data_IF_962118525489
#
_entry.id   IF_962118525489
#
_cell.length_a   1.000
_cell.length_b   1.000
_cell.length_c   1.000
_cell.angle_alpha   90.00
_cell.angle_beta   90.00
_cell.angle_gamma   90.00
#
_symmetry.space_group_name_H-M   'P 1'
#
loop_
_entity.id
_entity.type
_entity.pdbx_description
1 polymer ?
#
# COMPACT_ATOMS: atom_id res chain seq x y z
N UNK A 1 0.49 -8.20 12.90
CA UNK A 1 0.62 -7.45 11.16
C UNK A 1 -0.49 -6.88 11.70
N UNK A 2 -0.43 -5.03 10.76
CA UNK A 2 -1.22 -4.24 10.75
C UNK A 2 -1.98 -4.40 9.21
N UNK A 3 -2.97 -3.55 8.79
CA UNK A 3 -3.70 -3.74 7.36
C UNK A 3 -3.32 -2.29 6.91
N UNK A 4 -2.82 -1.80 5.89
CA UNK A 4 -2.05 -0.86 5.64
C UNK A 4 -3.04 -0.51 3.97
N UNK A 5 -2.69 0.76 3.81
CA UNK A 5 -3.35 0.15 2.03
C UNK A 5 -2.88 1.10 0.61
N UNK A 6 -3.08 0.92 0.03
CA UNK A 6 -2.72 1.03 -1.38
C UNK A 6 -4.11 1.86 -2.62
N UNK A 7 -3.89 2.72 -2.79
CA UNK A 7 -4.63 3.32 -4.14
C UNK A 7 -3.88 2.81 -5.67
N UNK A 8 -4.46 2.09 -6.17
CA UNK A 8 -4.18 1.90 -7.89
C UNK A 8 -5.33 1.77 -9.08
N UNK A 9 -4.61 1.77 -9.78
CA UNK A 9 -5.61 1.80 -11.35
C UNK A 9 -6.93 0.91 -11.28
N UNK A 10 -7.30 0.81 -12.33
CA UNK A 10 -8.35 -0.45 -12.61
C UNK A 10 -7.54 -1.66 -13.19
N UNK A 11 -6.42 -1.66 -13.25
CA UNK A 11 -5.33 -2.86 -13.55
C UNK A 11 -4.40 -3.28 -12.68
N UNK A 12 -4.82 -2.84 -10.98
CA UNK A 12 -4.33 -2.91 -10.40
C UNK A 12 -2.67 -2.92 -9.82
N UNK A 13 -2.32 -1.86 -10.82
CA UNK A 13 -1.17 -1.22 -10.81
C UNK A 13 -1.01 0.32 -10.26
N UNK A 14 -0.21 0.83 -9.35
CA UNK A 14 0.01 1.71 -9.49
C UNK A 14 0.52 3.03 -10.26
N UNK A 15 0.56 4.44 -9.71
CA UNK A 15 0.69 5.57 -10.72
C UNK A 15 2.38 5.27 -11.33
N UNK A 16 3.09 4.73 -10.47
CA UNK A 16 4.77 4.30 -10.41
C UNK A 16 4.74 2.64 -11.53
N UNK A 17 3.86 2.17 -11.62
CA UNK A 17 3.40 0.74 -12.40
C UNK A 17 3.87 -0.18 -11.47
N UNK A 18 3.93 -0.65 -10.18
CA UNK A 18 3.82 -1.72 -9.21
C UNK A 18 2.38 -2.14 -9.28
N UNK A 19 2.01 -3.23 -9.22
CA UNK A 19 1.14 -4.40 -9.38
C UNK A 19 0.85 -5.14 -7.68
N UNK A 20 -0.10 -4.86 -7.46
CA UNK A 20 -0.99 -4.98 -6.30
C UNK A 20 -2.03 -6.07 -6.27
N UNK A 21 -2.21 -6.95 -6.87
CA UNK A 21 -3.41 -7.62 -7.89
C UNK A 21 -3.64 -8.77 -6.79
N UNK A 22 -5.07 -8.65 -6.13
CA UNK A 22 -5.78 -9.08 -5.00
C UNK A 22 -5.60 -10.52 -5.24
N UNK A 23 -5.20 -11.00 -3.70
CA UNK A 23 -4.73 -12.68 -3.87
C UNK A 23 -2.99 -12.52 -4.01
N UNK A 24 -2.09 -11.54 -4.33
CA UNK A 24 -0.60 -11.72 -4.38
C UNK A 24 -0.65 -11.57 -3.00
N UNK A 25 1.21 -11.96 -3.19
CA UNK A 25 1.70 -10.94 -1.96
C UNK A 25 2.95 -10.11 -2.61
N UNK A 26 2.73 -8.80 -2.64
CA UNK A 26 3.71 -7.76 -3.69
C UNK A 26 4.67 -7.94 -2.50
N UNK A 27 6.06 -7.59 -2.88
CA UNK A 27 6.94 -7.53 -2.18
C UNK A 27 8.18 -6.33 -3.44
N UNK A 28 8.87 -5.37 -2.76
CA UNK A 28 9.64 -4.52 -3.34
C UNK A 28 10.79 -4.73 -4.02
N UNK A 29 11.07 -4.93 -5.07
CA UNK A 29 12.63 -5.54 -6.03
C UNK A 29 13.88 -4.71 -5.11
N UNK A 30 13.19 -2.87 -5.05
CA UNK A 30 14.23 -2.31 -4.36
C UNK A 30 14.64 -1.74 -2.75
N UNK A 31 14.16 -2.98 -1.86
CA UNK A 31 13.94 -2.34 -0.45
C UNK A 31 15.42 -1.92 0.10
N UNK A 32 15.66 -0.15 0.33
CA UNK A 32 16.81 0.19 0.53
C UNK A 32 17.29 -0.17 2.06
N UNK A 33 16.16 -1.11 3.32
CA UNK A 33 16.04 -1.35 4.34
C UNK A 33 16.11 0.15 5.40
N UNK A 34 14.63 0.99 4.93
CA UNK A 34 14.54 2.38 5.09
C UNK A 34 15.04 3.46 5.31
N UNK A 35 16.05 3.17 4.71
CA UNK A 35 17.33 4.52 4.84
C UNK A 35 16.37 5.59 3.73
N UNK A 36 15.70 5.74 3.00
CA UNK A 36 15.15 7.31 2.13
C UNK A 36 13.34 6.72 2.54
N UNK A 37 12.54 8.29 2.86
CA UNK A 37 11.28 8.70 3.68
C UNK A 37 10.64 7.80 1.70
N UNK A 38 11.08 8.03 0.60
CA UNK A 38 10.20 8.09 -0.87
C UNK A 38 11.26 7.21 -1.34
N UNK A 39 10.84 6.06 -2.13
CA UNK A 39 11.66 5.07 -3.05
C UNK A 39 11.82 3.75 -2.10
N UNK A 40 12.58 2.77 -2.52
CA UNK A 40 13.36 2.00 -1.92
C UNK A 40 12.57 0.82 -1.11
N UNK A 41 11.30 0.97 -1.71
CA UNK A 41 9.95 0.06 -0.76
C UNK A 41 9.02 0.31 -1.37
N UNK A 42 8.23 -0.30 -0.92
CA UNK A 42 6.39 -0.17 -1.30
C UNK A 42 5.63 0.16 -0.49
N UNK A 43 5.23 1.20 -0.60
CA UNK A 43 4.30 2.66 0.13
C UNK A 43 3.00 2.39 -0.05
N UNK A 44 2.17 2.77 1.78
CA UNK A 44 1.18 2.63 1.93
C UNK A 44 0.70 3.73 2.89
N UNK A 45 -0.52 3.81 3.28
CA UNK A 45 -1.22 4.83 4.12
C UNK A 45 -2.31 3.86 4.89
N UNK A 46 -2.15 4.76 6.05
CA UNK A 46 -3.13 4.06 7.24
C UNK A 46 -4.65 3.95 6.94
N UNK A 47 -5.25 4.96 5.95
CA UNK A 47 -6.73 4.98 4.97
C UNK A 47 -6.43 4.90 3.66
N UNK A 48 -7.29 4.25 2.41
CA UNK A 48 -7.22 4.31 1.13
C UNK A 48 -7.58 5.70 0.80
N UNK A 49 -8.12 6.76 1.56
CA UNK A 49 -8.87 7.79 0.76
C UNK A 49 -7.36 8.48 1.04
N UNK A 50 -6.59 8.49 2.35
CA UNK A 50 -5.41 9.05 2.24
C UNK A 50 -4.28 8.23 1.18
N UNK A 51 -4.12 7.38 0.35
CA UNK A 51 -3.46 6.67 -0.36
C UNK A 51 -3.74 6.88 -1.52
N UNK A 52 -5.00 7.93 -1.88
CA UNK A 52 -5.72 8.22 -2.95
C UNK A 52 -5.19 9.90 -3.52
N UNK A 53 -4.61 10.56 -2.03
CA UNK A 53 -3.97 11.75 -2.71
C UNK A 53 -2.39 11.62 -2.69
N UNK A 54 -2.12 10.61 -2.97
CA UNK A 54 -1.01 10.65 -4.06
C UNK A 54 -0.92 9.95 -5.13
N UNK A 55 -2.31 9.79 -5.64
CA UNK A 55 -2.70 9.40 -7.00
C UNK A 55 -3.94 9.61 -7.28
N UNK A 56 -4.31 10.59 -7.83
CA UNK A 56 -5.50 10.90 -7.70
C UNK A 56 -5.96 10.21 -9.16
N UNK A 57 -5.71 9.66 -9.75
CA UNK A 57 -6.12 8.62 -11.26
C UNK A 57 -6.56 7.34 -9.89
N UNK A 58 -5.84 6.90 -9.07
CA UNK A 58 -6.33 5.95 -8.55
C UNK A 58 -8.29 5.56 -8.47
N UNK A 59 -8.39 4.44 -8.88
CA UNK A 59 -9.76 3.93 -8.36
C UNK A 59 -10.19 2.92 -7.94
N UNK A 60 -9.21 2.15 -7.76
CA UNK A 60 -9.11 0.78 -6.97
C UNK A 60 -8.59 0.82 -5.21
N UNK A 61 -8.38 0.54 -4.54
CA UNK A 61 -8.28 0.51 -3.12
C UNK A 61 -7.70 -0.95 -2.69
N UNK A 62 -6.91 -1.14 -2.22
CA UNK A 62 -6.15 -2.49 -1.62
C UNK A 62 -5.66 -2.53 -0.43
N UNK A 63 -6.00 -3.74 0.56
CA UNK A 63 -5.75 -3.59 1.64
C UNK A 63 -4.41 -5.11 2.01
N UNK A 64 -3.53 -3.94 2.36
CA UNK A 64 -2.10 -4.60 2.61
C UNK A 64 -1.88 -5.02 4.04
N UNK A 65 -1.58 -6.10 4.04
CA UNK A 65 -1.07 -6.68 5.52
C UNK A 65 0.39 -6.91 5.54
N UNK A 66 0.82 -6.02 6.14
CA UNK A 66 2.45 -5.60 6.44
C UNK A 66 2.44 -6.06 7.92
N UNK A 67 3.92 -6.67 7.88
CA UNK A 67 4.19 -6.92 9.36
C UNK A 67 5.09 -5.76 9.63
N UNK A 68 4.62 -5.47 11.27
CA UNK A 68 4.87 -3.87 11.75
C UNK A 68 6.76 -3.73 12.14
N UNK A 69 7.23 -5.31 12.26
CA UNK A 69 8.71 -4.87 12.05
C UNK A 69 9.54 -5.01 10.67
N UNK A 70 8.62 -4.76 9.49
CA UNK A 70 8.94 -4.43 8.40
C UNK A 70 8.88 -2.74 8.06
N UNK A 71 7.83 -2.23 8.77
CA UNK A 71 7.73 -1.14 8.67
C UNK A 71 8.70 0.05 9.39
N UNK A 72 9.36 1.13 8.09
CA UNK A 72 9.81 2.42 8.53
C UNK A 72 8.84 3.06 9.03
N UNK A 73 8.67 3.68 9.94
CA UNK A 73 7.44 4.92 10.28
C UNK A 73 8.40 5.98 10.04
N UNK A 74 7.77 6.95 9.07
CA UNK A 74 8.10 8.63 9.91
C UNK A 74 9.19 8.63 10.56
N UNK A 75 9.81 10.00 10.33
CA UNK A 75 11.23 9.99 10.93
C UNK A 75 10.97 11.85 11.59
N UNK A 76 11.77 12.31 12.31
CA UNK A 76 12.47 13.97 11.70
C UNK A 76 12.69 14.30 10.56
N UNK A 77 12.00 15.25 9.99
CA UNK A 77 12.09 15.49 8.61
C UNK A 77 12.07 15.27 7.07
N UNK A 78 11.09 14.18 7.25
CA UNK A 78 10.29 13.57 6.00
C UNK A 78 9.03 14.61 6.22
N UNK A 79 8.66 14.61 4.88
CA UNK A 79 7.66 15.38 3.97
C UNK A 79 6.52 15.30 4.37
N UNK A 80 6.08 13.38 4.50
CA UNK A 80 4.84 12.62 4.15
C UNK A 80 4.54 12.17 5.71
N UNK A 81 4.15 12.52 6.78
CA UNK A 81 3.81 11.68 8.07
C UNK A 81 2.87 10.88 7.81
N UNK A 82 1.95 11.62 6.85
CA UNK A 82 0.54 10.77 6.53
C UNK A 82 0.90 9.08 6.10
N UNK A 83 2.16 8.83 5.64
CA UNK A 83 2.38 7.42 4.79
C UNK A 83 3.67 6.64 5.40
N UNK A 84 3.81 5.15 5.02
CA UNK A 84 4.61 4.76 5.87
C UNK A 84 5.46 4.07 4.26
N UNK A 85 6.61 3.37 4.41
CA UNK A 85 7.04 2.53 3.84
C UNK A 85 7.45 0.90 4.34
N UNK A 86 6.88 0.10 3.61
CA UNK A 86 7.83 -1.14 4.06
C UNK A 86 8.58 -1.95 3.17
N UNK A 87 9.72 -3.42 3.10
CA UNK A 87 9.74 -4.38 2.27
C UNK A 87 8.76 -4.68 1.35
N UNK A 88 7.64 -5.00 2.11
CA UNK A 88 6.73 -6.18 1.35
C UNK A 88 5.21 -6.01 2.11
N UNK A 89 4.11 -6.91 1.66
CA UNK A 89 3.27 -7.45 1.81
C UNK A 89 3.55 -9.03 2.74
N UNK A 90 3.16 -9.22 3.79
CA UNK A 90 3.46 -10.52 4.56
C UNK A 90 2.47 -11.10 4.42
N UNK A 91 1.18 -11.03 3.70
CA UNK A 91 -0.11 -11.86 3.22
C UNK A 91 -0.60 -11.70 2.11
N UNK A 92 -1.47 -11.97 1.09
CA UNK A 92 -2.53 -11.86 -0.19
C UNK A 92 -3.13 -10.54 0.45
N UNK A 93 -3.16 -9.56 -0.96
CA UNK A 93 -3.33 -8.29 -0.95
C UNK A 93 -5.23 -8.30 -1.24
N UNK A 94 -6.35 -7.63 -0.71
CA UNK A 94 -7.78 -7.83 -0.99
C UNK A 94 -7.84 -6.31 -1.33
N UNK A 95 -9.24 -6.74 -1.97
CA UNK A 95 -9.92 -5.40 -2.10
C UNK A 95 -11.09 -4.34 -1.10
N UNK A 96 -10.64 -3.68 -1.12
CA UNK A 96 -11.64 -2.41 -0.11
C UNK A 96 -12.20 -1.38 -0.31
N UNK A 97 -13.41 -1.15 0.34
CA UNK A 97 -13.63 0.40 -0.26
C UNK A 97 -12.71 1.30 0.42
N UNK A 98 -13.31 2.57 -0.16
CA UNK A 98 -12.88 3.94 -0.04
C UNK A 98 -12.40 4.11 1.46
N UNK A 99 -13.17 3.38 2.76
CA UNK A 99 -13.49 3.65 4.19
C UNK A 99 -12.91 2.15 4.79
N UNK A 100 -12.15 1.26 4.03
CA UNK A 100 -11.30 0.25 4.00
C UNK A 100 -12.14 -0.88 4.61
N UNK A 101 -13.22 -1.14 4.26
CA UNK A 101 -14.06 -2.17 4.69
C UNK A 101 -14.02 -3.00 3.12
N UNK A 102 -13.49 -4.88 3.84
CA UNK A 102 -12.95 -5.16 2.49
C UNK A 102 -14.24 -5.91 1.54
N UNK A 103 -13.68 -5.84 0.54
CA UNK A 103 -15.08 -5.91 -0.09
C UNK A 103 -15.33 -7.00 -1.02
N UNK A 104 -15.97 -8.44 -0.16
CA UNK A 104 -16.66 -9.79 -0.55
C UNK A 104 -17.26 -9.67 -2.06
N UNK A 105 -16.61 -10.55 -2.82
CA UNK A 105 -16.88 -10.82 -3.91
C UNK A 105 -17.81 -11.64 -3.88
N UNK A 106 -19.14 -11.73 -4.28
CA UNK A 106 -20.63 -12.75 -4.36
C UNK A 106 -20.00 -13.55 -4.88
N UNK A 107 -20.37 -15.06 -4.80
CA UNK A 107 -19.83 -16.00 -5.92
C UNK A 107 -20.91 -16.04 -6.72
N UNK A 108 -21.03 -15.84 -8.20
CA UNK A 108 -22.11 -15.44 -8.52
C UNK A 108 -21.84 -16.83 -9.57
#
# INVERSE_FOLDING_TARGET
VVTLYKAVHADYRSGHGFAYVPGTVPVAPDWDGGVSECGGGLHFSPFPWMAQAFDLEASVFVGCPVAVSDIRTPGPGDSYPEKVKARGCCGPVFLVDIDGNPIVKEET
#
